data_IF_841873062816
#
_entry.id   IF_841873062816
#
_cell.length_a   1.000
_cell.length_b   1.000
_cell.length_c   1.000
_cell.angle_alpha   90.00
_cell.angle_beta   90.00
_cell.angle_gamma   90.00
#
_symmetry.space_group_name_H-M   'P 1'
#
loop_
_entity.id
_entity.type
_entity.pdbx_description
1 polymer ?
#
# COMPACT_ATOMS: atom_id res chain seq x y z
N UNK A 1 -19.62 0.47 16.06
CA UNK A 1 -19.89 0.30 14.11
C UNK A 1 -18.59 -0.52 13.85
N UNK A 2 -18.75 -2.01 13.36
CA UNK A 2 -17.81 -2.96 12.63
C UNK A 2 -16.76 -2.42 11.70
N UNK A 3 -15.76 -2.25 12.57
CA UNK A 3 -14.37 -1.93 11.60
C UNK A 3 -13.98 -2.79 10.17
N UNK A 4 -15.04 -2.31 9.50
CA UNK A 4 -14.31 -3.26 8.15
C UNK A 4 -12.84 -3.60 8.11
N UNK A 5 -12.30 -4.98 7.81
CA UNK A 5 -11.00 -5.10 7.60
C UNK A 5 -10.37 -4.30 6.42
N UNK A 6 -9.49 -3.31 6.48
CA UNK A 6 -8.67 -3.10 5.65
C UNK A 6 -8.35 -3.71 4.83
N UNK A 7 -7.59 -5.03 5.72
CA UNK A 7 -6.90 -6.00 4.59
C UNK A 7 -6.88 -7.21 4.87
N UNK A 8 -6.57 -8.10 4.16
CA UNK A 8 -6.75 -9.46 5.08
C UNK A 8 -5.46 -10.39 4.36
N UNK A 9 -5.11 -11.05 5.88
CA UNK A 9 -3.95 -12.01 5.33
C UNK A 9 -4.51 -13.62 5.05
N UNK A 10 -5.25 -14.03 5.07
CA UNK A 10 -5.82 -14.99 4.35
C UNK A 10 -5.71 -15.26 3.12
N UNK A 11 -5.19 -14.90 2.37
CA UNK A 11 -4.49 -15.02 1.42
C UNK A 11 -3.05 -15.13 1.31
N UNK A 12 -2.30 -14.11 2.26
CA UNK A 12 -0.93 -14.50 2.65
C UNK A 12 -0.87 -16.00 2.97
N UNK A 13 -1.27 -15.90 4.19
CA UNK A 13 -1.29 -17.57 4.66
C UNK A 13 -1.43 -18.33 3.68
N UNK A 14 -2.62 -18.86 2.95
CA UNK A 14 -2.65 -19.61 2.13
C UNK A 14 -1.37 -19.65 1.25
N UNK A 15 -0.74 -18.79 0.55
CA UNK A 15 0.21 -18.68 -0.28
C UNK A 15 1.83 -19.32 0.52
N UNK A 16 1.57 -18.88 1.92
CA UNK A 16 2.65 -19.30 2.57
C UNK A 16 2.57 -21.01 3.45
N UNK A 17 1.69 -21.54 3.07
CA UNK A 17 1.08 -22.91 2.94
C UNK A 17 1.12 -22.99 4.94
N UNK A 18 0.36 -21.80 5.64
CA UNK A 18 0.20 -21.31 6.60
C UNK A 18 1.27 -21.53 7.42
N UNK A 19 2.50 -21.21 6.72
CA UNK A 19 3.54 -21.00 7.46
C UNK A 19 4.30 -19.56 8.62
N UNK A 20 3.32 -19.69 9.94
CA UNK A 20 3.23 -18.70 10.32
C UNK A 20 4.66 -17.39 10.86
N UNK A 21 5.99 -18.07 10.58
CA UNK A 21 7.28 -17.74 10.47
C UNK A 21 7.18 -17.06 9.27
N UNK A 22 7.12 -17.13 7.95
CA UNK A 22 6.83 -16.56 6.64
C UNK A 22 6.19 -16.00 6.87
N UNK A 23 5.10 -15.71 7.18
CA UNK A 23 3.97 -14.67 7.12
C UNK A 23 4.15 -13.61 8.18
N UNK A 24 4.34 -14.02 9.45
CA UNK A 24 5.50 -12.72 9.82
C UNK A 24 6.30 -12.17 9.44
N UNK A 25 7.58 -12.56 8.86
CA UNK A 25 8.36 -11.67 8.03
C UNK A 25 8.22 -11.05 6.74
N UNK A 26 6.74 -11.50 6.38
CA UNK A 26 5.86 -10.33 5.15
C UNK A 26 5.32 -9.51 5.51
N UNK A 27 4.75 -9.74 6.68
CA UNK A 27 3.72 -8.62 7.49
C UNK A 27 5.48 -7.71 7.94
N UNK A 28 6.07 -7.80 8.75
CA UNK A 28 7.28 -7.21 9.23
C UNK A 28 8.12 -6.21 7.94
N UNK A 29 8.33 -7.00 6.87
CA UNK A 29 9.09 -6.26 5.46
C UNK A 29 7.84 -5.18 4.88
N UNK A 30 6.93 -5.50 4.78
CA UNK A 30 5.78 -4.55 4.58
C UNK A 30 6.01 -3.35 5.50
N UNK A 31 5.53 -3.59 6.85
CA UNK A 31 5.52 -2.62 8.05
C UNK A 31 6.79 -1.49 7.91
N UNK A 32 8.19 -2.42 7.54
CA UNK A 32 9.13 -1.08 7.40
C UNK A 32 9.64 -0.70 6.20
N UNK A 33 8.71 -1.46 5.04
CA UNK A 33 9.14 -0.96 3.60
C UNK A 33 8.15 -0.03 2.81
N UNK A 34 6.78 -0.10 3.39
CA UNK A 34 6.29 0.57 2.53
C UNK A 34 5.75 2.20 3.01
N UNK A 35 6.42 2.43 4.75
CA UNK A 35 5.90 3.69 5.18
C UNK A 35 7.14 4.55 4.43
N UNK A 36 8.37 3.92 4.27
CA UNK A 36 9.38 4.82 2.95
C UNK A 36 8.71 4.75 1.58
N UNK A 37 8.19 4.00 1.34
CA UNK A 37 7.73 4.18 -0.02
C UNK A 37 6.49 5.15 -0.46
N UNK A 38 6.01 4.90 0.65
CA UNK A 38 4.58 6.41 0.99
C UNK A 38 5.41 7.40 0.82
N UNK A 39 6.20 7.64 2.08
CA UNK A 39 6.77 9.29 2.06
C UNK A 39 7.40 9.71 0.75
N UNK A 40 8.09 8.34 0.24
CA UNK A 40 8.82 8.95 -1.38
C UNK A 40 7.52 9.32 -2.68
N UNK A 41 6.30 8.54 -2.74
CA UNK A 41 5.36 8.96 -2.99
C UNK A 41 4.54 10.38 -3.13
N UNK A 42 4.33 10.71 -1.46
CA UNK A 42 4.11 12.25 -1.61
C UNK A 42 5.31 13.24 -1.87
N UNK A 43 6.30 12.62 -1.58
CA UNK A 43 7.82 13.56 -2.07
C UNK A 43 7.70 13.88 -3.13
N UNK A 44 7.66 12.93 -4.61
CA UNK A 44 7.42 12.80 -5.59
C UNK A 44 6.25 13.62 -6.03
N UNK A 45 5.34 13.36 -5.64
CA UNK A 45 3.70 14.06 -5.26
C UNK A 45 3.82 15.86 -5.80
N UNK A 46 4.88 16.11 -4.45
CA UNK A 46 4.76 17.80 -4.44
C UNK A 46 5.75 18.41 -5.08
N UNK A 47 6.40 17.38 -5.72
CA UNK A 47 7.82 17.96 -6.59
C UNK A 47 7.24 18.19 -7.79
N UNK A 48 5.90 17.41 -7.97
CA UNK A 48 5.11 17.46 -9.61
C UNK A 48 6.43 16.23 -10.42
N UNK A 49 6.59 15.16 -9.61
CA UNK A 49 7.87 14.10 -10.43
C UNK A 49 6.52 13.38 -10.59
N UNK A 50 5.89 13.08 -11.83
CA UNK A 50 4.85 12.23 -12.22
C UNK A 50 5.35 10.90 -12.40
N UNK A 51 6.80 10.97 -13.39
CA UNK A 51 7.74 9.56 -13.44
C UNK A 51 7.60 8.98 -12.37
N UNK A 52 8.57 9.64 -11.24
CA UNK A 52 8.66 8.76 -10.10
C UNK A 52 7.49 8.46 -9.10
N UNK A 53 6.02 8.89 -9.37
CA UNK A 53 5.06 8.64 -9.04
C UNK A 53 4.28 7.39 -9.59
N UNK A 54 4.62 7.37 -10.80
CA UNK A 54 4.32 6.13 -11.31
C UNK A 54 4.99 4.94 -11.35
N UNK A 55 6.04 5.11 -11.28
CA UNK A 55 7.21 4.08 -10.66
C UNK A 55 6.39 3.58 -9.35
N UNK A 56 6.65 4.73 -8.20
CA UNK A 56 6.56 3.94 -7.39
C UNK A 56 5.19 3.35 -6.83
N UNK A 57 4.02 3.81 -7.64
CA UNK A 57 3.10 3.13 -7.38
C UNK A 57 2.86 1.32 -7.88
N UNK A 58 4.09 1.54 -9.05
CA UNK A 58 4.01 -0.21 -9.94
C UNK A 58 4.73 -0.46 -8.42
N UNK A 59 5.69 0.12 -7.59
CA UNK A 59 6.72 -0.95 -6.54
C UNK A 59 5.56 -1.35 -5.47
N UNK A 60 4.66 -0.60 -5.14
CA UNK A 60 3.66 -0.60 -4.48
C UNK A 60 2.13 -1.81 -4.33
N UNK A 61 2.15 -1.97 -5.91
CA UNK A 61 1.56 -2.61 -5.90
C UNK A 61 0.92 -4.29 -5.63
N UNK A 62 2.45 -5.06 -5.92
CA UNK A 62 2.75 -6.12 -5.37
C UNK A 62 2.30 -6.31 -3.48
N UNK A 63 2.62 -5.06 -3.14
CA UNK A 63 2.58 -5.62 -1.44
C UNK A 63 0.92 -4.86 -1.23
N UNK A 64 0.34 -4.35 -1.63
CA UNK A 64 -1.24 -4.68 -1.79
C UNK A 64 -1.61 -5.63 -2.07
N UNK A 65 -1.63 -6.54 -3.09
CA UNK A 65 -1.98 -7.44 -3.95
C UNK A 65 -1.32 -8.48 -2.84
N UNK A 66 -0.37 -8.65 -1.78
CA UNK A 66 0.11 -9.53 -1.28
C UNK A 66 -0.75 -9.31 0.37
N UNK A 67 -1.07 -8.33 0.90
CA UNK A 67 -1.63 -7.83 1.75
C UNK A 67 -3.36 -7.98 1.63
N UNK A 68 -3.67 -8.39 0.72
CA UNK A 68 -4.90 -8.27 0.08
C UNK A 68 -6.07 -7.01 0.68
N UNK A 69 -5.12 -5.60 0.75
CA UNK A 69 -6.08 -4.66 0.66
C UNK A 69 -6.74 -4.16 -0.56
N UNK A 70 -8.32 -4.65 -0.73
CA UNK A 70 -9.09 -4.39 -1.60
C UNK A 70 -9.29 -2.83 -1.87
N UNK A 71 -9.41 -2.29 -1.02
CA UNK A 71 -9.74 -0.48 -1.48
C UNK A 71 -8.48 -0.40 -1.82
N UNK A 72 -7.65 -0.73 -2.44
CA UNK A 72 -6.21 0.23 -3.14
C UNK A 72 -5.86 -0.60 -4.00
N UNK A 73 -6.67 -1.72 -4.59
CA UNK A 73 -6.10 -2.81 -5.39
C UNK A 73 -6.20 -1.89 -6.91
N UNK A 74 -7.10 -1.33 -7.48
CA UNK A 74 -7.92 -0.54 -8.05
C UNK A 74 -6.88 1.41 -8.33
N UNK A 75 -7.18 1.67 -7.55
CA UNK A 75 -6.66 3.01 -7.47
C UNK A 75 -5.18 3.40 -7.24
N UNK A 76 -4.06 1.73 -6.82
CA UNK A 76 -2.97 2.41 -7.12
C UNK A 76 -2.34 2.00 -8.65
N UNK A 77 -3.65 1.14 -9.46
CA UNK A 77 -3.93 0.91 -10.97
C UNK A 77 -3.58 2.24 -11.34
N UNK A 78 -5.01 2.85 -11.23
CA UNK A 78 -5.51 4.22 -11.42
C UNK A 78 -4.39 4.76 -11.62
N UNK A 79 -3.53 5.08 -10.46
CA UNK A 79 -2.44 6.48 -10.09
C UNK A 79 -1.02 5.89 -10.75
N UNK A 80 -0.89 4.77 -10.98
CA UNK A 80 0.32 4.49 -11.87
C UNK A 80 0.14 4.62 -13.75
N UNK A 81 -1.04 4.36 -14.19
CA UNK A 81 -1.74 5.28 -15.23
C UNK A 81 -1.32 6.84 -15.14
N UNK A 82 -2.60 7.35 -14.94
CA UNK A 82 -2.55 8.33 -14.59
C UNK A 82 -0.96 9.40 -14.42
N UNK A 83 -0.33 8.56 -14.03
CA UNK A 83 1.40 9.58 -13.43
C UNK A 83 1.98 9.70 -14.66
N UNK A 84 1.68 8.55 -15.41
CA UNK A 84 2.65 7.93 -16.58
C UNK A 84 2.14 9.35 -17.90
N UNK A 85 0.87 8.43 -18.25
CA UNK A 85 0.06 9.38 -19.34
C UNK A 85 -0.93 10.35 -18.89
N UNK A 86 -1.37 10.59 -17.33
CA UNK A 86 -2.16 11.97 -17.77
C UNK A 86 -1.90 12.77 -16.82
N UNK A 87 -0.80 13.48 -16.29
CA UNK A 87 -0.05 13.71 -14.94
C UNK A 87 -0.43 15.35 -14.85
N UNK A 88 -1.45 16.17 -15.38
CA UNK A 88 -1.70 16.85 -15.64
C UNK A 88 -3.92 16.29 -14.48
N UNK A 89 -3.98 15.11 -14.65
CA UNK A 89 -5.16 15.25 -14.26
C UNK A 89 -5.17 15.27 -12.46
N UNK A 90 -6.42 16.21 -12.03
CA UNK A 90 -6.42 16.77 -10.64
C UNK A 90 -6.65 15.09 -10.16
N UNK A 91 -7.36 13.92 -10.41
CA UNK A 91 -7.34 12.48 -9.82
C UNK A 91 -6.00 12.12 -9.28
N UNK A 92 -5.00 12.40 -9.40
CA UNK A 92 -3.76 11.74 -9.11
C UNK A 92 -3.35 12.22 -7.53
N UNK A 93 -3.99 13.75 -7.12
CA UNK A 93 -3.66 14.19 -5.78
C UNK A 93 -4.43 13.25 -4.97
N UNK A 94 -5.81 13.32 -5.45
CA UNK A 94 -6.80 12.47 -4.59
C UNK A 94 -6.10 10.80 -4.87
N UNK A 95 -5.85 10.00 -5.56
CA UNK A 95 -5.36 8.94 -5.34
C UNK A 95 -4.24 8.94 -4.53
N UNK A 96 -3.29 9.57 -4.45
CA UNK A 96 -1.91 9.93 -3.36
C UNK A 96 -2.01 9.87 -1.95
N UNK A 97 -2.84 10.58 -1.58
CA UNK A 97 -3.62 10.64 -0.74
C UNK A 97 -4.56 9.62 0.00
N UNK A 98 -5.10 8.74 -0.80
CA UNK A 98 -6.27 7.98 -0.66
C UNK A 98 -5.01 6.28 0.00
N UNK A 99 -3.55 6.39 -0.92
CA UNK A 99 -2.87 5.60 -1.08
C UNK A 99 -2.48 5.65 0.10
N UNK A 100 -2.21 6.60 0.41
CA UNK A 100 -0.95 7.47 1.70
C UNK A 100 -2.31 6.86 2.82
N UNK A 101 -3.45 7.81 3.40
CA UNK A 101 -4.18 7.25 4.60
C UNK A 101 -4.66 5.91 5.07
N UNK A 102 -4.97 5.03 3.43
CA UNK A 102 -4.71 3.84 3.84
C UNK A 102 -3.60 2.58 4.09
N UNK A 103 -2.56 2.77 3.74
CA UNK A 103 -1.36 2.57 3.67
C UNK A 103 -0.97 2.57 5.29
N UNK A 104 -1.13 3.68 5.65
CA UNK A 104 -1.10 4.41 7.13
C UNK A 104 -1.47 3.05 7.52
N UNK A 105 -2.91 3.15 7.80
CA UNK A 105 -3.87 2.76 8.81
C UNK A 105 -3.49 0.94 8.58
N UNK A 106 -3.12 0.71 7.65
CA UNK A 106 -2.62 -0.97 7.20
C UNK A 106 -1.22 -0.99 8.45
N UNK A 107 -0.53 -0.18 8.15
CA UNK A 107 0.85 -0.22 8.77
C UNK A 107 0.55 -0.35 10.46
N UNK A 108 -0.21 0.56 10.88
CA UNK A 108 -0.65 0.42 12.49
C UNK A 108 -1.66 0.08 12.79
N UNK A 109 -2.81 -0.68 12.33
CA UNK A 109 -3.23 -1.98 12.54
C UNK A 109 -2.05 -2.95 12.48
N UNK A 110 -1.46 -3.46 11.49
CA UNK A 110 -0.36 -4.00 12.09
C UNK A 110 0.16 -4.35 13.04
N UNK A 111 1.10 -3.18 13.39
CA UNK A 111 1.83 -2.91 14.41
C UNK A 111 1.05 -3.61 15.78
N UNK A 112 -0.63 -2.51 15.53
CA UNK A 112 -0.97 -2.94 17.42
C UNK A 112 -1.48 -4.66 17.28
N UNK A 113 -1.00 -5.51 16.37
CA UNK A 113 -1.55 -6.26 16.45
C UNK A 113 -0.23 -7.61 16.66
N UNK A 114 0.60 -6.84 15.95
CA UNK A 114 2.20 -7.70 16.33
C UNK A 114 2.61 -7.57 18.06
N UNK A 115 2.57 -6.12 18.42
CA UNK A 115 3.00 -6.02 19.89
C UNK A 115 1.91 -6.29 20.88
N UNK A 116 0.88 -7.04 20.59
CA UNK A 116 -0.47 -7.09 21.43
C UNK A 116 -0.34 -8.62 22.29
N UNK A 117 1.05 -9.51 22.14
CA UNK A 117 1.16 -10.52 22.35
C UNK A 117 2.25 -10.76 23.42
#
# INVERSE_FOLDING_TARGET
MADQPLFSVVLLKQLCDNDTAFVNEMLRQFVDTVPASVAELNAAFDQNDFTSVSRIAHRLKPAIRHMDIDLLKEPIQVLEYLAAEQPDSPQIGILVHLVEGVLHKVCVQLQKTQYNH
#
